data_IF_018873395011
#
_entry.id   IF_018873395011
#
_cell.length_a   1.000
_cell.length_b   1.000
_cell.length_c   1.000
_cell.angle_alpha   90.00
_cell.angle_beta   90.00
_cell.angle_gamma   90.00
#
_symmetry.space_group_name_H-M   'P 1'
#
loop_
_entity.id
_entity.type
_entity.pdbx_description
1 polymer ?
#
# COMPACT_ATOMS: atom_id res chain seq x y z
N UNK A 1 -24.46 -3.08 -15.29
CA UNK A 1 -24.66 -1.54 -14.54
C UNK A 1 -25.76 -1.70 -13.89
N UNK A 2 -26.76 -2.56 -14.34
CA UNK A 2 -28.45 -2.74 -13.70
C UNK A 2 -28.41 -3.03 -12.81
N UNK A 3 -27.18 -4.24 -12.11
CA UNK A 3 -27.18 -4.78 -11.23
C UNK A 3 -27.19 -4.35 -10.00
N UNK A 4 -25.95 -3.57 -9.92
CA UNK A 4 -25.78 -2.91 -9.00
C UNK A 4 -26.70 -1.85 -8.58
N UNK A 5 -27.68 -1.08 -9.00
CA UNK A 5 -28.44 -0.49 -8.77
C UNK A 5 -29.82 -1.07 -8.10
N UNK A 6 -30.01 -2.16 -8.45
CA UNK A 6 -30.92 -3.20 -8.07
C UNK A 6 -31.08 -4.14 -6.45
N UNK A 7 -29.65 -4.12 -6.15
CA UNK A 7 -29.11 -4.68 -5.48
C UNK A 7 -29.23 -3.09 -4.48
N UNK A 8 -28.52 -2.18 -4.54
CA UNK A 8 -28.58 -0.97 -3.58
C UNK A 8 -30.31 -0.64 -3.21
N UNK A 9 -31.12 -1.10 -4.00
CA UNK A 9 -32.77 -0.67 -3.52
C UNK A 9 -33.62 -1.75 -2.99
N UNK A 10 -32.78 -3.02 -2.84
CA UNK A 10 -33.08 -4.43 -2.02
C UNK A 10 -32.31 -3.72 0.21
N UNK A 11 -31.58 -2.85 -0.65
CA UNK A 11 -31.16 -2.58 0.96
C UNK A 11 -31.87 -1.56 1.49
N UNK A 12 -33.43 -1.88 2.02
CA UNK A 12 -34.09 0.02 1.93
C UNK A 12 -33.43 0.94 2.66
N UNK A 13 -32.25 0.76 3.68
CA UNK A 13 -31.43 1.66 3.97
C UNK A 13 -31.19 2.75 3.24
N UNK A 14 -30.86 3.19 1.83
CA UNK A 14 -30.94 3.98 0.90
C UNK A 14 -32.06 4.91 0.44
N UNK A 15 -32.95 4.57 0.87
CA UNK A 15 -34.02 5.31 0.59
C UNK A 15 -34.50 5.99 1.94
N UNK A 16 -34.28 5.68 3.17
CA UNK A 16 -34.29 6.74 4.33
C UNK A 16 -33.51 7.75 4.36
N UNK A 17 -32.11 7.54 4.00
CA UNK A 17 -30.93 8.88 4.64
C UNK A 17 -30.37 9.30 3.25
N UNK A 18 -31.02 9.07 2.23
CA UNK A 18 -30.50 9.58 0.84
C UNK A 18 -31.69 9.73 0.06
N UNK A 19 -32.18 11.33 -0.40
CA UNK A 19 -32.99 11.86 -0.90
C UNK A 19 -32.59 12.12 -2.36
N UNK A 20 -31.47 12.26 -2.23
CA UNK A 20 -30.76 12.62 -3.97
C UNK A 20 -30.15 10.85 -4.46
N UNK A 21 -30.81 9.86 -4.95
CA UNK A 21 -30.84 8.46 -5.48
C UNK A 21 -29.63 8.92 -6.74
N UNK A 22 -30.13 9.84 -7.26
CA UNK A 22 -29.98 9.55 -9.07
C UNK A 22 -28.54 10.34 -8.43
N UNK A 23 -28.26 11.27 -8.12
CA UNK A 23 -26.90 12.20 -7.64
C UNK A 23 -25.63 10.97 -6.94
N UNK A 24 -26.19 10.12 -5.94
CA UNK A 24 -24.84 9.35 -5.65
C UNK A 24 -24.41 8.09 -6.60
N UNK A 25 -25.46 7.43 -6.93
CA UNK A 25 -25.21 6.72 -8.54
C UNK A 25 -24.38 7.33 -9.83
N UNK A 26 -25.01 8.50 -9.79
CA UNK A 26 -24.02 9.27 -10.72
C UNK A 26 -22.67 9.27 -10.27
N UNK A 27 -22.39 10.09 -9.17
CA UNK A 27 -21.14 10.11 -8.62
C UNK A 27 -20.41 9.01 -8.54
N UNK A 28 -20.96 7.58 -7.81
CA UNK A 28 -20.54 6.25 -8.11
C UNK A 28 -19.85 5.59 -9.55
N UNK A 29 -20.61 6.11 -10.54
CA UNK A 29 -20.40 5.35 -11.41
C UNK A 29 -19.27 6.73 -12.35
N UNK A 30 -19.16 8.08 -11.60
CA UNK A 30 -18.12 8.21 -11.96
C UNK A 30 -16.92 7.72 -11.66
N UNK A 31 -16.72 7.46 -10.39
CA UNK A 31 -16.03 7.46 -9.16
C UNK A 31 -15.09 5.85 -10.06
N UNK A 32 -16.35 5.27 -10.34
CA UNK A 32 -15.96 3.29 -10.95
C UNK A 32 -15.37 3.72 -12.42
N UNK A 33 -15.86 4.63 -12.82
CA UNK A 33 -15.04 4.98 -14.32
C UNK A 33 -13.38 5.58 -14.54
N UNK A 34 -13.53 6.54 -13.38
CA UNK A 34 -12.55 7.17 -13.23
C UNK A 34 -11.11 6.08 -12.65
N UNK A 35 -11.43 5.02 -12.11
CA UNK A 35 -10.87 3.94 -11.40
C UNK A 35 -10.29 3.07 -12.06
N UNK A 36 -11.40 2.74 -13.20
CA UNK A 36 -11.20 2.05 -14.31
C UNK A 36 -10.56 2.81 -15.61
N UNK A 37 -10.39 3.75 -15.60
CA UNK A 37 -9.63 4.58 -16.22
C UNK A 37 -8.17 4.40 -15.95
N UNK A 38 -7.59 5.26 -14.54
CA UNK A 38 -6.79 5.30 -13.84
C UNK A 38 -6.07 3.48 -13.84
N UNK A 39 -6.77 2.26 -14.33
CA UNK A 39 -6.95 1.06 -13.90
C UNK A 39 -6.32 0.78 -15.51
N UNK A 40 -6.44 1.26 -16.77
CA UNK A 40 -6.61 0.99 -17.98
C UNK A 40 -5.51 2.00 -18.58
N UNK A 41 -5.37 2.58 -18.35
CA UNK A 41 -4.05 3.44 -18.26
C UNK A 41 -2.81 3.26 -17.58
N UNK A 42 -3.03 2.88 -16.30
CA UNK A 42 -2.18 2.12 -15.40
C UNK A 42 -1.11 0.91 -16.01
N UNK A 43 -2.11 -0.25 -16.96
CA UNK A 43 -1.63 -0.83 -17.53
C UNK A 43 -1.45 -0.93 -18.90
N UNK A 44 -1.41 0.31 -19.63
CA UNK A 44 -0.84 0.32 -20.63
C UNK A 44 0.80 1.02 -21.20
N UNK A 45 0.55 1.75 -19.84
CA UNK A 45 2.24 1.91 -19.29
C UNK A 45 2.98 1.19 -19.08
N UNK A 46 2.38 -0.16 -18.43
CA UNK A 46 3.16 -1.35 -17.65
C UNK A 46 4.19 -1.71 -18.99
N UNK A 47 3.50 -2.12 -20.67
CA UNK A 47 4.43 -2.37 -21.77
C UNK A 47 5.16 -1.46 -22.10
N UNK A 48 5.23 -0.14 -21.91
CA UNK A 48 6.57 0.95 -22.30
C UNK A 48 7.23 0.91 -20.98
N UNK A 49 6.62 0.77 -20.15
CA UNK A 49 7.84 0.66 -18.75
C UNK A 49 8.49 -0.05 -18.51
N UNK A 50 8.08 -1.62 -18.98
CA UNK A 50 8.63 -2.53 -18.35
C UNK A 50 10.46 -3.13 -18.47
N UNK A 51 10.67 -2.25 -19.77
CA UNK A 51 12.27 -1.89 -19.88
C UNK A 51 13.16 -1.47 -19.32
N UNK A 52 12.38 -0.24 -19.14
CA UNK A 52 12.83 1.18 -18.22
C UNK A 52 12.64 0.64 -16.65
N UNK A 53 11.58 -0.18 -16.05
CA UNK A 53 11.27 -1.13 -15.07
C UNK A 53 13.04 -2.08 -14.99
N UNK A 54 12.94 -2.42 -15.69
CA UNK A 54 14.00 -3.94 -15.90
C UNK A 54 15.97 -2.94 -15.49
N UNK A 55 15.60 -2.15 -16.17
CA UNK A 55 16.84 -1.48 -16.57
C UNK A 55 17.09 -0.59 -14.84
N UNK A 56 16.35 -0.33 -14.62
CA UNK A 56 16.23 1.01 -12.99
C UNK A 56 16.69 0.06 -11.87
N UNK A 57 15.63 -1.45 -12.13
CA UNK A 57 15.57 -2.33 -11.13
C UNK A 57 16.99 -2.88 -10.87
N UNK A 58 17.42 -3.56 -12.13
CA UNK A 58 19.08 -3.49 -12.30
C UNK A 58 20.29 -2.78 -11.21
N UNK A 59 20.02 -1.61 -12.14
CA UNK A 59 21.20 -0.01 -11.20
C UNK A 59 20.82 -0.06 -9.68
N UNK A 60 19.50 -0.39 -9.44
CA UNK A 60 19.32 -0.65 -7.77
C UNK A 60 19.73 -1.35 -7.50
N UNK A 61 19.68 -2.75 -7.76
CA UNK A 61 20.34 -4.35 -7.38
C UNK A 61 22.03 -4.35 -7.31
N UNK A 62 22.68 -3.62 -8.39
CA UNK A 62 23.55 -3.26 -8.61
C UNK A 62 24.28 -2.30 -7.29
N UNK A 63 23.88 -0.97 -7.45
CA UNK A 63 23.91 -0.48 -6.40
C UNK A 63 23.95 -0.55 -4.78
N UNK A 64 22.83 -1.56 -4.43
CA UNK A 64 22.69 -2.11 -3.62
C UNK A 64 23.36 -3.36 -3.01
N UNK A 65 24.36 -4.15 -3.42
CA UNK A 65 24.97 -5.09 -3.72
C UNK A 65 26.38 -4.26 -3.20
N UNK A 66 27.01 -3.23 -3.78
CA UNK A 66 28.27 -2.92 -3.67
C UNK A 66 27.87 -1.69 -2.20
N UNK A 67 26.78 -1.10 -2.10
CA UNK A 67 26.65 -0.72 -0.61
C UNK A 67 26.56 -1.50 0.34
N UNK A 68 26.42 -2.80 0.19
CA UNK A 68 26.37 -4.21 1.37
C UNK A 68 27.57 -4.64 1.40
N UNK A 69 28.80 -4.73 0.46
CA UNK A 69 29.65 -5.54 0.47
C UNK A 69 30.84 -3.83 0.93
N UNK A 70 30.73 -3.30 0.22
CA UNK A 70 31.47 -2.09 0.33
C UNK A 70 31.07 -0.74 1.66
N UNK A 71 30.26 -1.48 2.51
CA UNK A 71 29.41 -0.08 3.25
C UNK A 71 30.15 0.75 4.13
N UNK A 72 31.22 -0.69 4.59
CA UNK A 72 32.20 0.27 6.02
C UNK A 72 33.30 1.33 5.33
N UNK A 73 33.74 0.63 4.11
CA UNK A 73 34.17 2.01 3.30
C UNK A 73 33.97 3.54 2.89
N UNK A 74 32.61 3.06 2.57
CA UNK A 74 31.96 4.62 1.84
C UNK A 74 31.84 5.27 3.15
N UNK A 75 31.10 4.32 3.96
CA UNK A 75 30.72 5.38 5.66
C UNK A 75 31.91 5.96 5.90
N UNK A 76 33.46 5.17 5.93
CA UNK A 76 34.19 6.12 6.77
C UNK A 76 35.17 6.84 5.86
N UNK A 77 34.76 6.71 4.77
CA UNK A 77 35.02 7.76 3.70
C UNK A 77 34.18 9.58 3.42
N UNK A 78 33.11 8.91 3.89
CA UNK A 78 32.12 9.97 3.81
C UNK A 78 32.33 10.75 4.85
N UNK A 79 32.78 10.49 6.46
CA UNK A 79 32.71 10.91 7.44
C UNK A 79 34.55 11.32 7.48
N UNK A 80 35.65 11.15 6.73
CA UNK A 80 36.87 11.60 5.97
C UNK A 80 36.35 13.13 5.81
N UNK A 81 35.74 13.04 4.99
CA UNK A 81 35.01 14.30 4.47
C UNK A 81 34.43 15.46 5.31
N UNK A 82 34.33 15.03 6.13
CA UNK A 82 32.89 15.59 7.38
C UNK A 82 33.82 16.59 8.30
N UNK A 83 33.85 17.79 8.41
CA UNK A 83 34.95 18.69 9.42
C UNK A 83 34.45 18.21 11.36
N UNK A 84 34.13 16.59 11.41
CA UNK A 84 33.72 16.32 12.26
C UNK A 84 34.77 15.95 13.62
N UNK A 85 34.52 16.36 15.10
CA UNK A 85 35.57 15.65 15.95
C UNK A 85 35.15 14.27 16.14
N UNK A 86 35.97 13.24 16.24
CA UNK A 86 36.40 11.82 16.40
C UNK A 86 35.07 11.28 17.33
N UNK A 87 35.18 11.86 18.32
CA UNK A 87 34.04 11.68 19.42
C UNK A 87 32.46 11.84 18.66
N UNK A 88 32.30 13.02 18.00
CA UNK A 88 30.86 13.48 17.34
C UNK A 88 30.69 12.23 16.48
N UNK A 89 31.64 12.13 15.40
CA UNK A 89 31.26 10.73 14.43
C UNK A 89 31.12 9.75 14.63
N UNK A 90 31.30 9.02 16.02
CA UNK A 90 30.48 8.09 17.09
C UNK A 90 29.31 8.11 17.27
N UNK A 91 29.24 8.79 17.62
CA UNK A 91 27.89 9.27 18.15
C UNK A 91 26.64 9.08 17.23
N UNK A 92 27.06 10.24 15.26
CA UNK A 92 26.50 10.47 14.91
C UNK A 92 26.22 8.92 14.39
N UNK A 93 27.09 8.07 14.02
CA UNK A 93 26.96 6.64 13.35
C UNK A 93 26.34 5.84 14.29
N UNK A 94 26.22 5.48 15.68
CA UNK A 94 25.49 4.97 16.34
C UNK A 94 24.16 5.64 16.76
N UNK A 95 23.67 6.66 16.63
CA UNK A 95 22.55 7.09 16.31
C UNK A 95 21.98 6.29 15.03
N UNK A 96 22.81 7.23 14.30
CA UNK A 96 22.20 6.70 12.70
C UNK A 96 22.23 5.00 12.28
N UNK A 97 22.90 4.13 12.75
CA UNK A 97 22.54 2.74 13.09
C UNK A 97 21.26 2.49 13.53
N UNK A 98 21.15 2.88 15.03
CA UNK A 98 20.18 2.58 15.85
C UNK A 98 19.13 3.13 15.51
N UNK A 99 18.97 3.98 15.00
CA UNK A 99 17.62 4.55 14.14
C UNK A 99 17.23 3.85 12.92
N UNK A 100 17.97 3.86 12.02
CA UNK A 100 17.85 2.86 10.77
C UNK A 100 17.92 1.43 11.39
N UNK A 101 18.29 0.76 12.22
CA UNK A 101 17.87 -0.67 12.80
C UNK A 101 16.25 -0.73 13.20
N UNK A 102 15.37 0.17 14.22
CA UNK A 102 14.71 0.52 14.74
C UNK A 102 13.78 0.73 13.62
N UNK A 103 13.57 1.69 12.78
CA UNK A 103 13.16 2.11 11.20
C UNK A 103 12.99 0.64 10.48
N UNK A 104 13.74 0.11 10.57
CA UNK A 104 13.65 -1.10 9.35
C UNK A 104 12.40 -2.00 10.14
N UNK A 105 13.18 -2.48 11.07
CA UNK A 105 12.14 -3.51 12.07
C UNK A 105 10.92 -2.79 11.93
N UNK A 106 10.81 -2.00 12.71
CA UNK A 106 9.35 -1.60 13.02
C UNK A 106 8.45 -1.38 11.35
N UNK A 107 9.22 -1.07 10.60
CA UNK A 107 8.36 -1.20 9.35
C UNK A 107 8.59 -2.74 8.80
N UNK A 108 8.98 -3.92 9.33
CA UNK A 108 8.60 -4.82 8.86
C UNK A 108 7.61 -5.78 9.83
N UNK A 109 7.67 -5.45 10.95
CA UNK A 109 6.67 -5.73 11.76
C UNK A 109 5.30 -5.34 11.61
N UNK A 110 4.89 -3.75 11.31
CA UNK A 110 3.90 -3.25 10.64
C UNK A 110 3.41 -3.67 9.35
N UNK A 111 4.51 -4.13 8.19
CA UNK A 111 4.05 -4.82 6.77
C UNK A 111 3.43 -6.29 7.43
N UNK A 112 4.01 -7.09 8.56
CA UNK A 112 3.41 -8.58 8.20
C UNK A 112 1.73 -8.12 8.87
N UNK A 113 1.76 -7.13 10.12
CA UNK A 113 0.44 -6.63 10.57
C UNK A 113 -0.19 -6.68 9.62
N UNK A 114 -0.33 -5.57 8.73
CA UNK A 114 -0.95 -4.39 7.63
C UNK A 114 -0.97 -6.10 6.73
N UNK A 115 -0.37 -6.99 5.95
CA UNK A 115 -0.42 -7.64 5.35
C UNK A 115 -0.81 -8.88 6.05
N UNK A 116 -1.23 -9.33 7.13
CA UNK A 116 -1.91 -10.74 7.98
C UNK A 116 -3.56 -10.17 7.96
N UNK A 117 -3.57 -8.51 8.39
CA UNK A 117 -5.18 -7.77 8.46
C UNK A 117 -5.53 -8.05 7.15
N UNK A 118 -5.06 -7.52 6.05
CA UNK A 118 -5.43 -7.68 4.96
C UNK A 118 -5.60 -8.90 4.06
N UNK A 119 -4.94 -9.90 4.51
CA UNK A 119 -5.60 -11.68 4.29
C UNK A 119 -6.74 -11.83 4.91
N UNK A 120 -7.18 -11.51 6.25
CA UNK A 120 -8.00 -11.98 6.71
C UNK A 120 -9.18 -11.29 6.28
N UNK A 121 -9.09 -9.76 5.96
CA UNK A 121 -10.31 -8.81 5.45
C UNK A 121 -11.11 -9.56 3.75
N UNK A 122 -9.79 -9.90 2.88
CA UNK A 122 -10.02 -10.39 1.62
C UNK A 122 -10.26 -11.79 1.92
N UNK A 123 -9.78 -12.61 2.28
CA UNK A 123 -10.86 -14.01 3.01
C UNK A 123 -11.81 -13.89 3.19
N UNK A 124 -12.60 -13.24 4.31
CA UNK A 124 -13.61 -12.70 4.93
C UNK A 124 -14.74 -11.89 3.66
N UNK A 125 -14.09 -11.52 2.28
CA UNK A 125 -14.75 -10.66 1.66
C UNK A 125 -14.84 -11.75 0.22
N UNK A 126 -14.56 -13.10 0.80
CA UNK A 126 -14.53 -13.94 -0.26
C UNK A 126 -13.44 -14.59 -1.45
N UNK A 127 -12.39 -13.17 -1.25
CA UNK A 127 -11.64 -13.58 -1.89
C UNK A 127 -10.97 -14.47 -1.89
N UNK A 128 -10.23 -15.03 -3.42
CA UNK A 128 -9.69 -16.42 -3.71
C UNK A 128 -7.96 -15.77 -3.06
N UNK A 129 -6.77 -16.81 -3.13
CA UNK A 129 -5.48 -16.52 -3.11
C UNK A 129 -5.13 -15.31 -2.37
N UNK A 130 -6.21 -15.57 -1.06
CA UNK A 130 -5.84 -13.61 0.18
C UNK A 130 -4.36 -14.36 0.85
N UNK A 131 -3.73 -15.17 0.98
CA UNK A 131 -2.47 -15.51 1.15
C UNK A 131 -1.17 -14.60 0.52
N UNK A 132 -1.49 -15.49 -1.02
CA UNK A 132 -0.78 -14.23 -1.34
C UNK A 132 -0.61 -12.91 -1.81
N UNK A 133 -2.33 -12.46 -1.76
CA UNK A 133 -2.37 -10.75 -1.66
C UNK A 133 -1.69 -10.51 -0.20
N UNK A 134 -1.92 -11.02 0.86
CA UNK A 134 -1.08 -10.40 2.41
C UNK A 134 -0.10 -10.28 2.08
N UNK A 135 0.87 -11.45 1.59
CA UNK A 135 2.17 -11.32 1.48
C UNK A 135 2.72 -9.94 0.32
N UNK A 136 1.98 -9.58 -0.73
CA UNK A 136 2.14 -8.81 -1.50
C UNK A 136 2.12 -7.63 -1.00
N UNK A 137 0.68 -7.70 -0.07
CA UNK A 137 0.32 -6.55 0.53
C UNK A 137 1.80 -6.17 1.88
N UNK A 138 2.22 -6.74 2.20
CA UNK A 138 3.22 -7.21 3.20
C UNK A 138 4.68 -6.17 3.13
N UNK A 139 4.94 -6.56 1.81
CA UNK A 139 6.24 -6.10 0.81
C UNK A 139 5.51 -5.16 0.54
N UNK A 140 4.63 -4.16 -0.18
CA UNK A 140 4.33 -3.04 -0.12
C UNK A 140 4.24 -2.01 0.71
N UNK A 141 3.73 -2.54 2.50
CA UNK A 141 3.53 -1.69 3.21
C UNK A 141 4.81 -1.04 3.99
N UNK A 142 5.87 -1.61 3.30
CA UNK A 142 7.32 -0.66 3.41
C UNK A 142 7.35 0.42 2.69
N UNK A 143 6.29 0.86 1.67
CA UNK A 143 6.13 2.36 1.45
C UNK A 143 4.72 2.79 2.55
N UNK A 144 5.24 3.68 3.08
CA UNK A 144 4.29 4.31 4.12
C UNK A 144 2.51 4.99 3.60
N UNK A 145 1.82 4.80 3.76
CA UNK A 145 0.07 5.25 3.46
C UNK A 145 0.34 5.12 2.32
N UNK A 146 0.84 4.43 1.45
CA UNK A 146 0.50 4.15 -0.20
C UNK A 146 0.12 2.43 -0.25
N UNK A 147 1.54 1.96 0.25
CA UNK A 147 2.02 0.77 0.21
C UNK A 147 0.75 -0.18 0.21
N UNK A 148 -0.34 -0.48 1.56
CA UNK A 148 -1.25 -1.45 1.60
C UNK A 148 -2.45 -1.06 0.38
N UNK A 149 -3.52 -0.23 0.25
CA UNK A 149 -4.13 0.72 -0.31
C UNK A 149 -4.04 0.02 -1.71
N UNK A 150 -2.42 -0.26 -2.58
CA UNK A 150 -2.16 -0.52 -3.69
C UNK A 150 -2.96 -1.74 -4.13
N UNK A 151 -2.89 -2.90 -2.98
CA UNK A 151 -3.56 -3.89 -2.94
C UNK A 151 -5.40 -3.55 -2.87
N UNK A 152 -5.75 -3.36 -1.35
CA UNK A 152 -6.98 -3.63 -0.57
C UNK A 152 -8.19 -2.50 -1.47
N UNK A 153 -7.40 -1.56 -2.04
CA UNK A 153 -8.54 -0.78 -2.86
C UNK A 153 -8.89 -1.18 -3.79
N UNK A 154 -7.77 -1.68 -5.34
CA UNK A 154 -8.52 -2.67 -6.27
C UNK A 154 -9.55 -3.80 -5.95
N UNK A 155 -9.14 -4.17 -5.29
CA UNK A 155 -9.75 -5.53 -4.71
C UNK A 155 -10.92 -5.30 -3.96
N UNK A 156 -11.16 -4.00 -3.39
CA UNK A 156 -12.66 -3.49 -2.89
C UNK A 156 -13.45 -3.51 -3.93
N UNK A 157 -12.73 -2.19 -5.10
CA UNK A 157 -13.46 -1.97 -6.25
C UNK A 157 -13.88 -2.91 -7.12
N UNK A 158 -12.87 -4.18 -7.63
CA UNK A 158 -13.42 -5.64 -8.19
C UNK A 158 -14.45 -5.86 -7.50
N UNK A 159 -14.91 -6.12 -6.20
CA UNK A 159 -16.11 -6.51 -5.37
C UNK A 159 -17.47 -5.83 -5.64
N UNK A 160 -17.02 -4.59 -5.59
CA UNK A 160 -18.09 -3.47 -6.31
C UNK A 160 -18.72 -3.59 -7.31
N UNK A 161 -17.73 -3.39 -8.45
CA UNK A 161 -18.14 -4.49 -9.64
C UNK A 161 -18.62 -5.01 -10.20
N UNK A 162 -18.24 -6.76 -9.80
CA UNK A 162 -18.56 -7.76 -9.66
C UNK A 162 -19.97 -8.03 -8.77
N UNK A 163 -20.60 -7.07 -8.31
CA UNK A 163 -21.91 -6.88 -7.10
C UNK A 163 -22.04 -7.36 -6.02
N UNK A 164 -20.72 -7.76 -5.64
CA UNK A 164 -21.00 -8.00 -4.20
C UNK A 164 -20.40 -6.71 -3.58
N UNK A 165 -21.73 -5.67 -3.25
CA UNK A 165 -21.52 -4.45 -2.72
C UNK A 165 -21.01 -4.52 -1.33
N UNK A 166 -21.85 -5.57 -0.14
CA UNK A 166 -21.37 -5.49 1.23
C UNK A 166 -20.21 -5.89 1.19
N UNK A 167 -19.58 -6.87 0.40
CA UNK A 167 -18.01 -7.52 0.62
C UNK A 167 -16.86 -5.97 0.70
N UNK A 168 -17.23 -5.57 -0.33
CA UNK A 168 -16.68 -4.58 -1.37
C UNK A 168 -16.52 -3.02 -0.26
N UNK A 169 -17.60 -2.93 0.15
CA UNK A 169 -17.80 -1.21 0.73
C UNK A 169 -17.00 -1.89 2.44
N UNK A 170 -17.35 -3.18 2.76
CA UNK A 170 -16.35 -3.67 3.81
C UNK A 170 -15.09 -3.28 4.14
N UNK A 171 -14.17 -4.34 2.53
CA UNK A 171 -13.32 -4.19 2.59
C UNK A 171 -12.65 -3.28 2.30
N UNK A 172 -12.87 -2.10 1.75
CA UNK A 172 -12.61 -0.84 1.66
C UNK A 172 -12.47 0.09 2.87
N UNK A 173 -14.11 0.35 3.59
CA UNK A 173 -13.91 0.50 5.23
C UNK A 173 -12.68 0.02 6.27
N UNK A 174 -12.66 -1.51 6.05
CA UNK A 174 -11.74 -1.98 7.15
C UNK A 174 -10.36 -1.73 6.71
N UNK A 175 -10.15 -1.58 5.38
CA UNK A 175 -9.09 -1.30 4.76
C UNK A 175 -8.45 0.46 4.68
N UNK A 176 -9.31 1.61 4.59
CA UNK A 176 -9.21 3.18 5.34
C UNK A 176 -8.76 3.09 6.32
N UNK A 177 -10.40 2.64 7.61
CA UNK A 177 -10.49 2.65 8.79
C UNK A 177 -8.61 1.86 9.73
N UNK A 178 -8.92 0.95 9.32
CA UNK A 178 -7.58 -0.25 9.81
C UNK A 178 -6.33 -0.32 9.69
N UNK A 179 -6.56 -0.83 8.39
CA UNK A 179 -5.09 -0.89 7.48
C UNK A 179 -4.36 0.25 7.62
N UNK A 180 -5.01 0.96 7.29
CA UNK A 180 -4.61 2.39 6.88
C UNK A 180 -4.04 3.45 8.10
N UNK A 181 -4.58 3.17 9.31
CA UNK A 181 -4.01 3.82 9.93
C UNK A 181 -3.18 3.31 11.27
N UNK A 182 -2.62 1.47 10.82
CA UNK A 182 -2.17 0.94 11.64
C UNK A 182 -0.64 1.59 11.88
N UNK A 183 -0.06 2.17 10.81
CA UNK A 183 0.93 2.95 10.62
C UNK A 183 1.10 4.11 12.00
N UNK A 184 -0.02 4.86 11.82
CA UNK A 184 0.36 5.78 13.07
C UNK A 184 -0.12 4.90 14.32
N UNK A 185 -0.42 4.05 14.63
CA UNK A 185 -0.53 3.41 16.15
C UNK A 185 0.36 2.42 16.47
N UNK A 186 1.26 2.18 15.05
CA UNK A 186 2.46 1.28 15.29
C UNK A 186 3.45 2.18 15.75
N UNK A 187 4.09 3.35 14.85
CA UNK A 187 4.94 4.15 15.13
C UNK A 187 4.82 4.83 16.93
N UNK A 188 6.74 4.26 17.56
CA UNK A 188 6.78 4.99 18.60
C UNK A 188 6.76 6.32 18.15
N UNK A 189 6.27 7.27 19.43
CA UNK A 189 6.16 8.73 19.43
C UNK A 189 7.64 9.01 19.57
#
# INVERSE_FOLDING_TARGET
>A
PDSFAEELEEFGLVQQFFPEKEKLIATLDKAVKAVGGFIATGLSHITTGAARFLFEAFIFLFAMYYFLINGKRYINKLLYYLPLRTAEERILLDKFVTVTKSTLKGTLIIGVVQGGLGAIAMAAAGLNNTLFWGVVMAVLSMIPAIGPAVVWLPAGIFLLIGGNVVQGLGLILFGAIVIGNIDNFMRPR
#
